data_IF_091798922878
#
_entry.id   IF_091798922878
#
_cell.length_a   1.000
_cell.length_b   1.000
_cell.length_c   1.000
_cell.angle_alpha   90.00
_cell.angle_beta   90.00
_cell.angle_gamma   90.00
#
_symmetry.space_group_name_H-M   'P 1'
#
loop_
_entity.id
_entity.type
_entity.pdbx_description
1 polymer ?
#
# COMPACT_ATOMS: atom_id res chain seq x y z
N UNK A 1 27.04 -31.32 -10.03
CA UNK A 1 25.74 -31.36 -10.02
C UNK A 1 25.23 -29.80 -9.09
N UNK A 2 25.38 -28.50 -9.44
CA UNK A 2 25.22 -27.40 -8.34
C UNK A 2 23.48 -27.54 -8.12
N UNK A 3 23.70 -27.47 -6.35
CA UNK A 3 22.20 -27.80 -6.06
C UNK A 3 21.98 -25.58 -6.40
N UNK A 4 20.84 -26.46 -6.94
CA UNK A 4 19.68 -25.14 -6.93
C UNK A 4 19.60 -24.47 -5.33
N UNK A 5 19.75 -23.00 -5.62
CA UNK A 5 20.15 -22.69 -4.31
C UNK A 5 18.12 -22.43 -3.50
N UNK A 6 17.91 -23.20 -2.50
CA UNK A 6 16.36 -23.61 -1.70
C UNK A 6 15.84 -22.20 -1.78
N UNK A 7 15.88 -21.28 -1.47
CA UNK A 7 15.14 -19.81 -0.84
C UNK A 7 14.74 -19.10 -2.84
N UNK A 8 15.97 -19.28 -3.52
CA UNK A 8 15.89 -18.47 -5.38
C UNK A 8 14.79 -19.41 -5.79
N UNK A 9 14.94 -21.00 -5.44
CA UNK A 9 13.66 -21.59 -6.19
C UNK A 9 12.24 -21.23 -6.06
N UNK A 10 12.11 -21.33 -4.54
CA UNK A 10 10.91 -21.01 -3.86
C UNK A 10 10.89 -19.87 -4.31
N UNK A 11 10.98 -18.61 -4.49
CA UNK A 11 11.13 -17.38 -4.51
C UNK A 11 10.53 -17.37 -6.29
N UNK A 12 11.38 -18.05 -7.36
CA UNK A 12 10.65 -18.27 -8.67
C UNK A 12 9.86 -19.04 -8.85
N UNK A 13 9.35 -20.02 -7.92
CA UNK A 13 7.49 -20.18 -7.78
C UNK A 13 6.43 -20.05 -7.37
N UNK A 14 7.03 -18.61 -6.50
CA UNK A 14 5.89 -17.76 -6.30
C UNK A 14 5.79 -16.58 -6.83
N UNK A 15 6.57 -15.92 -7.80
CA UNK A 15 6.61 -14.86 -8.57
C UNK A 15 5.72 -14.96 -9.43
N UNK A 16 4.50 -13.84 -9.50
CA UNK A 16 3.47 -13.49 -10.41
C UNK A 16 4.00 -13.46 -12.01
N UNK A 17 5.22 -12.82 -12.03
CA UNK A 17 6.07 -12.97 -12.82
C UNK A 17 6.63 -14.21 -13.32
N UNK A 18 6.61 -14.69 -14.71
CA UNK A 18 7.57 -15.85 -15.66
C UNK A 18 8.79 -14.67 -15.37
N UNK A 19 9.86 -14.96 -14.95
CA UNK A 19 11.24 -14.66 -15.47
C UNK A 19 11.83 -15.14 -16.56
N UNK A 20 12.83 -14.77 -16.87
CA UNK A 20 13.90 -15.07 -18.16
C UNK A 20 14.61 -15.90 -16.74
N UNK A 21 15.14 -17.53 -16.97
CA UNK A 21 15.61 -18.12 -16.13
C UNK A 21 16.90 -17.17 -15.77
N UNK A 22 17.30 -16.88 -14.35
CA UNK A 22 18.75 -15.82 -14.04
C UNK A 22 19.86 -16.84 -14.43
N UNK A 23 21.11 -16.02 -14.01
CA UNK A 23 22.43 -17.00 -14.18
C UNK A 23 22.32 -18.14 -13.30
N UNK A 24 23.59 -18.91 -12.92
CA UNK A 24 23.83 -19.30 -11.75
C UNK A 24 24.26 -18.10 -11.06
N UNK A 25 24.69 -17.11 -11.11
CA UNK A 25 25.91 -16.09 -10.58
C UNK A 25 24.13 -15.57 -9.79
N UNK A 26 23.17 -14.88 -10.41
CA UNK A 26 22.39 -14.14 -10.00
C UNK A 26 21.29 -14.61 -8.94
N UNK A 27 21.27 -16.23 -9.19
CA UNK A 27 20.84 -17.00 -8.24
C UNK A 27 21.41 -17.45 -7.26
N UNK A 28 22.70 -17.34 -7.04
CA UNK A 28 23.01 -17.55 -5.82
C UNK A 28 23.21 -16.19 -4.78
N UNK A 29 23.52 -15.00 -5.73
CA UNK A 29 23.09 -13.91 -5.31
C UNK A 29 21.79 -13.40 -4.58
N UNK A 30 20.68 -13.96 -5.53
CA UNK A 30 19.34 -14.03 -4.81
C UNK A 30 18.96 -14.40 -3.60
N UNK A 31 19.44 -15.70 -3.36
CA UNK A 31 19.20 -16.97 -2.64
C UNK A 31 20.08 -15.85 -1.11
N UNK A 32 21.37 -15.89 -1.28
CA UNK A 32 22.26 -15.03 -0.18
C UNK A 32 21.25 -13.38 0.35
N UNK A 33 20.81 -12.90 -0.77
CA UNK A 33 19.98 -11.88 -0.83
C UNK A 33 18.74 -12.15 0.41
N UNK A 34 18.11 -13.00 0.06
CA UNK A 34 16.67 -13.52 1.16
C UNK A 34 17.31 -14.00 2.15
N UNK A 35 18.09 -14.87 2.30
CA UNK A 35 18.84 -15.50 3.40
C UNK A 35 19.07 -14.21 4.30
N UNK A 36 20.00 -13.39 3.82
CA UNK A 36 20.07 -12.20 4.84
C UNK A 36 18.95 -11.57 5.16
N UNK A 37 17.73 -11.23 4.15
CA UNK A 37 16.68 -10.77 4.67
C UNK A 37 15.77 -11.39 6.10
N UNK A 38 15.99 -12.27 6.31
CA UNK A 38 15.31 -13.71 6.71
C UNK A 38 15.82 -13.52 8.43
N UNK A 39 17.42 -13.67 8.09
CA UNK A 39 17.77 -13.39 9.02
C UNK A 39 17.81 -11.63 10.00
N UNK A 40 17.97 -10.90 9.41
CA UNK A 40 17.89 -8.90 9.38
C UNK A 40 16.48 -9.26 9.95
N UNK A 41 15.52 -9.97 9.57
CA UNK A 41 14.51 -9.73 9.93
C UNK A 41 13.72 -10.44 11.30
N UNK A 42 14.24 -11.56 11.82
CA UNK A 42 14.26 -12.43 12.95
C UNK A 42 14.87 -11.67 13.71
N UNK A 43 16.47 -11.27 13.62
CA UNK A 43 16.73 -10.40 14.80
C UNK A 43 16.13 -8.90 14.67
N UNK A 44 14.91 -8.48 13.90
CA UNK A 44 14.44 -7.17 14.38
C UNK A 44 13.15 -7.84 14.91
N UNK A 45 12.77 -8.75 14.97
CA UNK A 45 11.29 -9.38 15.60
C UNK A 45 11.39 -10.60 16.54
N UNK A 46 12.36 -10.62 17.64
CA UNK A 46 12.45 -11.21 18.32
C UNK A 46 11.23 -11.96 18.83
N UNK A 47 11.06 -13.49 18.80
CA UNK A 47 10.07 -14.16 19.34
C UNK A 47 8.96 -14.31 18.50
N UNK A 48 9.30 -13.69 16.97
CA UNK A 48 8.45 -13.91 15.83
C UNK A 48 8.96 -15.34 15.03
N UNK A 49 9.00 -16.57 15.07
CA UNK A 49 9.34 -17.37 14.31
C UNK A 49 9.00 -18.10 13.29
N UNK A 50 8.75 -17.28 12.44
CA UNK A 50 8.43 -17.40 10.56
C UNK A 50 9.35 -18.08 9.89
N UNK A 51 8.72 -19.25 9.26
CA UNK A 51 10.30 -19.84 8.37
C UNK A 51 11.18 -19.39 7.27
N UNK A 52 11.64 -19.50 7.10
CA UNK A 52 12.17 -19.03 5.59
C UNK A 52 11.70 -19.29 4.25
N UNK A 53 10.80 -20.21 3.87
CA UNK A 53 10.46 -20.42 3.14
C UNK A 53 8.81 -19.72 2.91
N UNK A 54 8.46 -19.79 4.17
CA UNK A 54 6.84 -18.90 4.37
C UNK A 54 7.36 -17.77 4.12
N UNK A 55 8.60 -16.77 4.80
CA UNK A 55 8.59 -15.15 4.49
C UNK A 55 9.26 -15.30 2.54
N UNK A 56 9.83 -15.70 2.47
CA UNK A 56 10.46 -15.70 1.12
C UNK A 56 9.41 -16.16 -0.17
N UNK A 57 7.83 -16.95 -0.23
CA UNK A 57 7.22 -16.99 -0.78
C UNK A 57 5.95 -15.66 -0.69
N UNK A 58 5.91 -15.14 0.18
CA UNK A 58 4.85 -14.26 0.90
C UNK A 58 5.75 -12.84 0.25
N UNK A 59 6.94 -12.86 -0.12
CA UNK A 59 7.79 -11.45 -0.75
C UNK A 59 7.90 -11.41 -2.36
N UNK A 60 7.92 -12.85 -2.87
CA UNK A 60 7.65 -13.21 -4.29
C UNK A 60 5.96 -12.61 -4.63
N UNK A 61 4.89 -13.12 -4.04
CA UNK A 61 3.82 -12.57 -4.35
C UNK A 61 3.69 -11.26 -4.16
N UNK A 62 4.26 -10.27 -3.95
CA UNK A 62 4.55 -9.26 -3.27
C UNK A 62 5.33 -8.08 -4.51
N UNK A 63 6.11 -9.07 -4.83
CA UNK A 63 7.00 -8.24 -6.42
C UNK A 63 5.83 -7.33 -7.33
N UNK A 64 6.45 -6.29 -7.49
CA UNK A 64 5.56 -5.60 -8.80
C UNK A 64 5.53 -5.92 -10.28
N UNK A 65 4.72 -5.81 -10.50
CA UNK A 65 4.72 -6.00 -12.01
C UNK A 65 6.22 -5.47 -12.79
N UNK A 66 6.91 -6.43 -13.67
CA UNK A 66 8.05 -6.18 -13.77
C UNK A 66 7.99 -7.01 -15.18
N UNK A 67 9.11 -6.60 -16.32
CA UNK A 67 9.70 -7.29 -17.54
C UNK A 67 9.73 -8.58 -16.85
N UNK A 68 9.96 -9.76 -18.04
CA UNK A 68 10.41 -11.75 -17.66
C UNK A 68 12.02 -10.79 -17.60
N UNK A 69 12.70 -9.83 -18.27
CA UNK A 69 14.22 -9.47 -18.53
C UNK A 69 14.55 -8.64 -17.27
N UNK A 70 13.67 -8.10 -16.21
CA UNK A 70 13.78 -7.02 -15.25
C UNK A 70 15.09 -8.20 -14.13
N UNK A 71 16.13 -7.22 -13.87
CA UNK A 71 16.37 -7.93 -12.59
C UNK A 71 16.08 -7.81 -11.36
N UNK A 72 16.70 -9.22 -10.67
CA UNK A 72 15.55 -9.28 -10.12
C UNK A 72 16.08 -8.69 -8.64
N UNK A 73 17.29 -9.05 -8.08
CA UNK A 73 17.68 -8.43 -6.58
C UNK A 73 17.08 -6.47 -6.59
N UNK A 74 17.28 -6.52 -7.38
CA UNK A 74 17.02 -4.63 -7.39
C UNK A 74 15.32 -4.53 -6.85
N UNK A 75 14.61 -5.41 -7.66
CA UNK A 75 13.14 -5.31 -7.17
C UNK A 75 13.07 -5.78 -5.86
N UNK A 76 13.80 -6.71 -5.28
CA UNK A 76 13.42 -6.81 -3.84
C UNK A 76 13.96 -6.46 -2.58
N UNK A 77 15.41 -5.08 -3.27
CA UNK A 77 16.01 -4.61 -2.59
C UNK A 77 15.30 -3.62 -2.24
N UNK A 78 14.23 -3.24 -2.95
CA UNK A 78 13.34 -1.71 -3.01
C UNK A 78 11.98 -1.92 -1.86
N UNK A 79 12.03 -3.36 -1.27
CA UNK A 79 11.07 -3.54 -0.55
C UNK A 79 11.46 -3.22 0.89
N UNK A 80 10.46 -3.02 1.63
CA UNK A 80 10.74 -3.25 3.17
C UNK A 80 10.70 -4.46 3.68
N UNK A 81 11.52 -5.53 3.54
CA UNK A 81 11.88 -6.83 3.98
C UNK A 81 11.45 -7.39 5.08
N UNK A 82 12.08 -6.51 6.42
CA UNK A 82 11.75 -6.50 7.25
C UNK A 82 9.87 -6.07 8.21
N UNK A 83 9.42 -5.82 7.51
CA UNK A 83 8.09 -4.95 7.80
C UNK A 83 7.29 -6.52 6.78
N UNK A 84 7.65 -6.69 5.82
CA UNK A 84 7.06 -7.95 5.06
C UNK A 84 6.91 -9.44 6.27
N UNK A 85 8.19 -9.55 6.70
CA UNK A 85 8.49 -10.65 7.46
C UNK A 85 7.28 -10.49 8.96
N UNK A 86 6.89 -9.20 9.66
CA UNK A 86 6.09 -8.68 10.29
C UNK A 86 4.55 -9.00 9.61
N UNK A 87 4.36 -8.64 8.93
CA UNK A 87 3.17 -8.87 8.15
C UNK A 87 2.76 -9.96 7.60
N UNK A 88 3.81 -10.90 7.28
CA UNK A 88 3.30 -12.31 6.87
C UNK A 88 2.92 -13.44 7.94
N UNK A 89 3.95 -12.67 8.99
CA UNK A 89 3.85 -13.39 10.62
C UNK A 89 2.45 -12.85 11.40
N UNK A 90 1.74 -11.90 11.10
CA UNK A 90 0.82 -11.72 11.55
C UNK A 90 -0.78 -12.35 11.07
N UNK A 91 -0.41 -12.14 9.14
CA UNK A 91 -1.25 -13.15 8.68
C UNK A 91 -1.33 -14.46 9.01
N UNK A 92 -0.07 -15.56 9.56
CA UNK A 92 -0.04 -17.00 9.80
C UNK A 92 -0.51 -16.90 11.31
N UNK A 93 -0.97 -15.96 12.10
CA UNK A 93 -1.35 -15.99 13.51
C UNK A 93 -0.19 -16.12 14.75
N UNK A 94 0.85 -15.61 14.39
CA UNK A 94 1.64 -15.46 15.34
C UNK A 94 1.45 -15.03 16.27
N UNK A 95 1.20 -14.60 17.55
CA UNK A 95 0.97 -13.85 18.46
C UNK A 95 2.42 -13.02 18.87
N UNK A 96 3.52 -13.05 18.79
CA UNK A 96 4.51 -12.67 18.97
C UNK A 96 4.52 -11.23 17.51
N UNK A 97 4.17 -11.53 16.38
CA UNK A 97 3.77 -10.83 15.81
C UNK A 97 2.90 -9.74 15.84
N UNK A 98 1.51 -10.23 16.42
CA UNK A 98 1.17 -9.00 16.48
C UNK A 98 1.24 -8.35 18.05
N UNK A 99 1.66 -8.77 18.57
CA UNK A 99 2.70 -7.59 19.78
C UNK A 99 3.45 -7.19 19.20
N UNK A 100 4.15 -7.41 18.40
CA UNK A 100 5.24 -5.98 17.93
C UNK A 100 4.32 -5.50 17.17
N UNK A 101 3.22 -5.94 16.05
CA UNK A 101 2.90 -4.52 15.76
C UNK A 101 1.91 -3.77 16.47
N UNK A 102 1.37 -4.47 17.30
CA UNK A 102 0.45 -3.55 18.29
C UNK A 102 1.83 -2.40 19.18
N UNK A 103 2.87 -2.62 19.79
CA UNK A 103 4.09 -1.56 20.57
C UNK A 103 4.55 -0.98 19.26
N UNK A 104 4.56 -1.43 18.26
CA UNK A 104 5.95 -0.66 17.33
C UNK A 104 5.09 0.40 16.37
N UNK A 105 4.00 0.13 16.14
CA UNK A 105 2.88 0.32 14.94
C UNK A 105 1.58 1.26 15.46
N UNK A 106 0.98 0.34 16.40
CA UNK A 106 -0.14 0.86 16.51
C UNK A 106 -0.16 1.99 17.55
N UNK A 107 1.02 1.57 18.83
CA UNK A 107 0.83 2.10 19.96
C UNK A 107 1.50 3.95 19.50
N UNK A 108 2.28 4.10 18.26
CA UNK A 108 2.66 5.05 17.62
C UNK A 108 1.35 6.34 16.91
N UNK A 109 0.35 5.37 16.54
CA UNK A 109 -0.42 6.14 15.73
C UNK A 109 -1.07 7.45 16.51
N UNK A 110 -1.44 7.19 18.14
CA UNK A 110 -1.94 8.83 18.55
C UNK A 110 -1.44 10.00 18.52
N UNK A 111 0.11 9.52 18.45
CA UNK A 111 1.16 11.02 18.12
C UNK A 111 1.01 11.05 16.62
N UNK A 112 0.89 10.32 16.11
CA UNK A 112 1.12 10.93 14.41
C UNK A 112 -0.65 11.36 13.70
N UNK A 113 -1.62 10.77 14.73
CA UNK A 113 -3.00 11.87 14.56
C UNK A 113 -3.12 12.75 15.25
N UNK A 114 -2.68 13.38 16.24
CA UNK A 114 -2.64 14.34 16.91
C UNK A 114 -2.55 15.80 16.19
N UNK A 115 -1.92 15.58 14.95
CA UNK A 115 -1.53 16.69 14.11
C UNK A 115 -2.53 17.45 13.22
N UNK A 116 -3.75 15.98 13.55
CA UNK A 116 -4.91 16.54 12.46
C UNK A 116 -5.68 17.43 13.60
N UNK A 117 -5.34 17.75 14.52
CA UNK A 117 -6.77 18.53 15.50
C UNK A 117 -8.16 17.93 16.07
N UNK A 118 -7.91 16.12 16.15
CA UNK A 118 -8.63 15.15 16.63
C UNK A 118 -9.31 15.23 18.03
N UNK A 119 -10.37 15.26 18.95
CA UNK A 119 -10.22 14.66 20.21
C UNK A 119 -9.82 13.44 20.20
N UNK A 120 -8.94 13.49 21.53
CA UNK A 120 -8.42 12.22 22.07
C UNK A 120 -9.37 10.81 22.10
N UNK A 121 -10.60 10.92 22.67
CA UNK A 121 -11.53 9.62 22.29
C UNK A 121 -11.60 9.18 20.80
N UNK A 122 -11.67 10.26 19.62
CA UNK A 122 -11.97 9.99 18.36
C UNK A 122 -10.36 9.02 18.14
N UNK A 123 -9.36 9.43 18.42
CA UNK A 123 -7.97 9.03 18.05
C UNK A 123 -7.95 7.56 18.73
N UNK A 124 -8.89 7.52 19.74
CA UNK A 124 -8.63 6.21 20.30
C UNK A 124 -9.42 5.00 19.92
N UNK A 125 -10.43 5.34 19.26
CA UNK A 125 -11.47 4.89 18.48
C UNK A 125 -10.54 4.49 16.84
N UNK A 126 -10.44 5.37 16.13
CA UNK A 126 -9.38 5.33 15.43
C UNK A 126 -8.21 4.33 15.25
N UNK A 127 -7.56 4.01 16.35
CA UNK A 127 -6.65 2.98 16.73
C UNK A 127 -6.97 1.55 16.88
N UNK A 128 -7.99 1.30 17.32
CA UNK A 128 -9.24 0.12 18.35
C UNK A 128 -9.65 0.11 16.40
N UNK A 129 -10.13 0.79 15.49
CA UNK A 129 -10.95 0.27 14.43
C UNK A 129 -9.96 -0.19 13.43
N UNK A 130 -8.37 0.48 13.61
CA UNK A 130 -7.43 0.03 12.41
C UNK A 130 -7.15 -1.28 13.12
N UNK A 131 -6.15 -1.50 14.56
CA UNK A 131 -6.04 -2.72 14.83
C UNK A 131 -7.06 -3.79 14.32
N UNK A 132 -7.92 -3.71 14.53
CA UNK A 132 -9.36 -5.05 14.13
C UNK A 132 -9.40 -5.25 12.85
N UNK A 133 -9.49 -3.95 11.83
CA UNK A 133 -9.20 -3.93 10.65
C UNK A 133 -7.99 -4.41 9.85
N UNK A 134 -6.65 -4.47 10.20
CA UNK A 134 -5.23 -4.99 10.05
C UNK A 134 -5.43 -6.65 10.01
N UNK A 135 -5.80 -7.04 11.82
CA UNK A 135 -5.36 -8.64 11.95
C UNK A 135 -7.11 -9.05 12.00
N UNK A 136 -8.04 -8.73 11.83
CA UNK A 136 -9.15 -9.27 11.53
C UNK A 136 -9.96 -9.65 10.56
N UNK A 137 -10.12 -10.90 9.82
CA UNK A 137 -10.74 -11.32 8.38
C UNK A 137 -12.47 -10.59 8.99
N UNK A 138 -13.10 -10.54 7.79
CA UNK A 138 -14.59 -9.77 8.18
C UNK A 138 -15.20 -9.92 6.99
N UNK A 139 -16.21 -11.29 7.01
CA UNK A 139 -17.14 -11.48 5.85
C UNK A 139 -16.32 -11.68 4.43
N UNK A 140 -15.76 -12.95 4.16
CA UNK A 140 -15.82 -13.29 3.52
C UNK A 140 -13.96 -12.44 2.69
N UNK A 141 -13.34 -11.33 3.36
CA UNK A 141 -12.52 -10.75 2.97
C UNK A 141 -10.80 -11.28 3.69
N UNK A 142 -9.91 -11.09 2.81
CA UNK A 142 -8.61 -11.34 3.90
C UNK A 142 -8.66 -10.06 5.04
N UNK A 143 -7.48 -10.00 6.23
CA UNK A 143 -7.42 -9.08 6.83
C UNK A 143 -6.59 -8.08 5.81
N UNK A 144 -6.84 -6.61 6.33
CA UNK A 144 -6.25 -5.78 5.62
C UNK A 144 -4.51 -5.37 5.51
N UNK A 145 -3.88 -6.15 6.49
CA UNK A 145 -2.45 -6.54 6.55
C UNK A 145 -2.27 -7.44 5.33
N UNK A 146 -3.18 -8.28 4.75
CA UNK A 146 -2.77 -9.11 3.27
C UNK A 146 -2.24 -8.32 2.44
N UNK A 147 -3.11 -6.88 1.97
CA UNK A 147 -2.35 -5.70 1.23
C UNK A 147 -1.09 -5.26 1.57
N UNK A 148 -0.44 -5.31 2.61
CA UNK A 148 1.01 -4.66 2.70
C UNK A 148 1.56 -5.25 1.76
N UNK A 149 2.30 -4.41 0.79
CA UNK A 149 3.23 -4.99 -0.38
C UNK A 149 4.28 -5.18 -0.06
N UNK A 150 4.72 -4.29 0.50
CA UNK A 150 6.42 -3.82 1.32
C UNK A 150 6.85 -2.41 0.38
N UNK A 151 5.96 -2.28 -0.21
CA UNK A 151 6.15 -0.77 -1.06
C UNK A 151 5.96 0.09 0.11
N UNK A 152 7.09 0.69 0.97
CA UNK A 152 7.50 2.09 1.65
C UNK A 152 6.80 1.46 3.36
N UNK A 153 7.18 1.85 4.17
CA UNK A 153 6.88 1.53 5.30
C UNK A 153 5.60 1.33 6.36
N UNK A 154 5.48 0.30 6.81
CA UNK A 154 4.52 -0.11 7.15
C UNK A 154 3.51 0.90 7.37
N UNK A 155 4.57 1.74 8.56
CA UNK A 155 3.67 2.85 10.01
C UNK A 155 3.06 3.70 8.84
N UNK A 156 3.49 4.08 7.75
CA UNK A 156 2.98 5.08 7.10
C UNK A 156 1.56 4.79 6.37
N UNK A 157 1.50 3.42 6.01
CA UNK A 157 0.86 2.50 5.55
C UNK A 157 -0.61 2.37 6.13
N UNK A 158 -0.38 2.03 7.68
CA UNK A 158 -1.24 1.88 8.67
C UNK A 158 -1.79 3.02 9.04
N UNK A 159 -0.94 4.41 9.00
CA UNK A 159 -1.25 5.68 9.17
C UNK A 159 -2.63 6.40 8.14
N UNK A 160 -2.17 5.75 6.87
CA UNK A 160 -3.17 6.29 5.99
C UNK A 160 -4.60 5.17 6.12
N UNK A 161 -4.56 4.03 6.32
CA UNK A 161 -6.23 3.17 6.66
C UNK A 161 -6.45 4.19 8.36
N UNK A 162 -5.60 4.49 8.97
CA UNK A 162 -6.11 5.30 9.97
C UNK A 162 -6.79 6.93 9.79
N UNK A 163 -6.39 7.16 8.73
CA UNK A 163 -6.87 8.72 7.94
C UNK A 163 -8.13 8.09 7.64
N UNK A 164 -8.37 7.45 6.62
CA UNK A 164 -9.53 6.96 6.43
C UNK A 164 -10.95 6.48 6.76
N UNK A 165 -10.03 5.71 8.15
CA UNK A 165 -11.46 5.21 9.49
C UNK A 165 -11.56 6.76 9.68
N UNK A 166 -10.86 7.83 10.44
CA UNK A 166 -11.14 8.83 10.98
C UNK A 166 -11.66 10.34 10.25
N UNK A 167 -11.21 9.74 8.29
CA UNK A 167 -12.38 10.32 8.03
C UNK A 167 -14.14 9.87 7.83
N UNK A 168 -13.89 8.13 7.99
CA UNK A 168 -15.51 7.63 7.87
C UNK A 168 -16.09 8.07 9.01
N UNK A 169 -15.52 8.17 10.33
CA UNK A 169 -15.90 8.75 11.38
C UNK A 169 -16.59 9.85 11.01
N UNK A 170 -16.01 10.95 11.13
CA UNK A 170 -16.08 12.48 10.61
C UNK A 170 -17.72 12.43 10.13
N UNK A 171 -17.46 11.54 8.89
CA UNK A 171 -18.83 11.78 7.74
C UNK A 171 -19.46 11.33 7.88
N UNK A 172 -19.71 10.44 8.86
CA UNK A 172 -21.20 9.64 10.01
C UNK A 172 -21.33 11.03 10.78
N UNK A 173 -20.80 12.49 11.12
CA UNK A 173 -21.29 13.87 11.87
C UNK A 173 -20.91 14.30 10.67
N UNK A 174 -20.55 15.00 9.84
CA UNK A 174 -20.40 16.41 8.75
C UNK A 174 -20.17 16.18 7.63
N UNK A 175 -20.13 16.49 6.59
CA UNK A 175 -19.53 16.41 5.11
C UNK A 175 -18.04 16.72 5.05
N UNK A 176 -17.11 16.27 4.37
CA UNK A 176 -15.33 16.39 4.64
C UNK A 176 -15.09 17.20 3.50
N UNK A 177 -14.53 17.88 3.49
CA UNK A 177 -14.40 19.05 2.44
C UNK A 177 -12.84 18.96 2.00
N UNK A 178 -12.56 19.53 0.64
CA UNK A 178 -11.15 19.44 0.37
C UNK A 178 -9.66 19.66 0.95
N UNK A 179 -10.21 20.79 2.20
CA UNK A 179 -9.30 21.23 2.96
C UNK A 179 -8.50 20.53 4.29
N UNK A 180 -9.47 19.73 4.69
CA UNK A 180 -9.50 18.60 5.72
C UNK A 180 -8.78 17.63 5.10
N UNK A 181 -8.30 16.89 3.67
CA UNK A 181 -7.84 16.06 2.93
C UNK A 181 -6.48 16.29 2.29
N UNK A 182 -6.06 17.82 2.30
CA UNK A 182 -5.10 18.53 2.19
C UNK A 182 -4.20 18.95 3.47
N UNK A 183 -5.07 18.99 4.47
CA UNK A 183 -4.14 19.22 5.81
C UNK A 183 -3.80 17.69 6.05
N UNK A 184 -4.64 16.65 6.01
CA UNK A 184 -3.90 15.23 6.19
C UNK A 184 -2.99 14.86 5.66
N UNK A 185 -2.78 14.88 4.26
CA UNK A 185 -2.03 14.50 3.56
C UNK A 185 -0.49 15.13 4.16
N UNK A 186 -0.51 16.57 3.81
CA UNK A 186 0.72 17.21 4.68
C UNK A 186 0.75 16.74 6.13
N UNK A 187 0.48 16.32 7.03
CA UNK A 187 0.47 16.21 8.23
C UNK A 187 1.13 14.19 8.33
N UNK A 188 1.22 13.67 6.91
CA UNK A 188 1.39 12.66 7.10
C UNK A 188 3.26 12.43 6.85
N UNK A 189 3.98 11.67 7.38
CA UNK A 189 5.34 11.59 7.86
C UNK A 189 5.94 10.79 6.91
N UNK A 190 6.81 11.42 5.94
CA UNK A 190 7.69 10.65 5.06
C UNK A 190 8.07 9.31 5.70
N UNK A 191 8.34 8.37 5.19
CA UNK A 191 8.63 7.29 5.72
C UNK A 191 10.74 7.79 5.80
N UNK A 192 11.21 6.90 7.05
CA UNK A 192 12.56 7.58 7.52
C UNK A 192 12.46 8.95 8.18
N UNK A 193 13.18 8.76 9.00
CA UNK A 193 13.43 10.28 9.90
C UNK A 193 14.25 11.48 8.62
N UNK A 194 14.01 11.11 7.22
CA UNK A 194 14.43 12.04 6.29
C UNK A 194 13.63 13.23 6.45
N UNK A 195 14.01 14.73 6.77
CA UNK A 195 13.28 15.62 6.88
C UNK A 195 13.30 16.24 5.67
N UNK A 196 14.43 15.67 4.24
CA UNK A 196 14.46 16.14 2.98
C UNK A 196 13.22 15.45 2.17
N UNK A 197 12.69 14.32 2.63
CA UNK A 197 11.67 13.84 1.75
C UNK A 197 10.20 14.24 2.20
N UNK A 198 10.35 15.23 3.56
CA UNK A 198 9.13 15.32 4.30
C UNK A 198 8.89 17.05 3.26
N UNK A 199 9.81 17.94 3.34
CA UNK A 199 9.72 18.88 2.65
C UNK A 199 9.53 18.92 1.22
N UNK A 200 9.87 17.76 0.21
CA UNK A 200 9.71 17.92 -0.76
C UNK A 200 8.60 17.00 -1.22
N UNK A 201 7.85 16.36 -0.55
CA UNK A 201 6.12 16.01 -0.17
C UNK A 201 5.36 17.20 -0.37
N UNK A 202 5.95 18.28 0.25
CA UNK A 202 4.98 19.65 1.13
C UNK A 202 5.03 20.43 -0.29
N UNK A 203 6.16 20.29 -1.05
CA UNK A 203 6.46 20.67 -2.14
C UNK A 203 5.59 20.48 -3.30
N UNK A 204 5.16 18.99 -3.74
CA UNK A 204 4.84 18.47 -4.48
C UNK A 204 3.93 18.06 -4.82
N UNK A 205 2.84 17.60 -3.51
CA UNK A 205 1.34 17.25 -3.10
C UNK A 205 0.72 17.55 -4.02
N UNK A 206 0.66 19.44 -4.31
CA UNK A 206 -0.27 19.87 -5.08
C UNK A 206 0.19 19.36 -7.00
N UNK A 207 1.43 19.02 -7.10
CA UNK A 207 1.77 18.19 -8.14
C UNK A 207 1.39 16.91 -8.95
N UNK A 208 1.46 16.38 -7.52
CA UNK A 208 0.63 14.85 -7.34
C UNK A 208 -0.49 14.72 -7.58
N UNK A 209 -1.17 15.63 -6.86
CA UNK A 209 -2.80 15.42 -6.76
C UNK A 209 -3.42 16.23 -8.68
N UNK A 210 -2.43 16.91 -9.37
CA UNK A 210 -2.69 17.26 -10.37
C UNK A 210 -2.49 15.75 -11.53
N UNK A 211 -1.32 15.32 -11.33
CA UNK A 211 -1.48 14.52 -11.72
C UNK A 211 -2.23 13.43 -11.69
N UNK A 212 -2.17 12.83 -10.49
CA UNK A 212 -3.62 11.87 -10.37
C UNK A 212 -4.73 12.16 -10.85
N UNK A 213 -5.52 13.24 -10.50
CA UNK A 213 -6.65 13.85 -11.43
C UNK A 213 -6.24 13.87 -12.99
N UNK A 214 -5.10 14.38 -13.73
CA UNK A 214 -5.25 14.05 -15.14
C UNK A 214 -5.31 12.77 -15.81
N UNK A 215 -4.71 11.93 -14.63
CA UNK A 215 -4.56 10.31 -14.56
C UNK A 215 -5.81 9.77 -14.78
N UNK A 216 -6.23 10.20 -13.62
CA UNK A 216 -8.27 9.74 -13.49
C UNK A 216 -9.19 9.66 -14.80
N UNK A 217 -8.35 11.35 -15.15
CA UNK A 217 -9.31 11.68 -16.34
C UNK A 217 -8.93 10.52 -17.91
N UNK A 218 -7.94 10.48 -18.02
CA UNK A 218 -7.63 9.66 -18.92
C UNK A 218 -8.41 7.86 -19.25
N UNK A 219 -9.23 7.40 -17.73
CA UNK A 219 -10.19 6.03 -17.71
C UNK A 219 -11.07 6.45 -18.65
N UNK A 220 -11.34 4.98 -19.24
CA UNK A 220 -12.65 5.26 -19.68
C UNK A 220 -13.66 5.44 -18.79
N UNK A 221 -14.95 5.68 -19.31
CA UNK A 221 -16.35 5.66 -18.48
C UNK A 221 -16.67 4.53 -17.59
N UNK A 222 -16.45 3.33 -18.17
CA UNK A 222 -17.04 2.25 -17.39
C UNK A 222 -15.56 2.24 -16.21
N UNK A 223 -14.30 2.87 -16.43
CA UNK A 223 -13.14 1.81 -15.60
C UNK A 223 -13.58 3.48 -14.34
N UNK A 224 -14.04 4.69 -14.66
CA UNK A 224 -14.40 5.49 -14.08
C UNK A 224 -15.70 5.14 -12.79
N UNK A 225 -16.72 4.54 -13.22
CA UNK A 225 -17.74 4.26 -12.90
C UNK A 225 -17.07 3.09 -11.65
N UNK A 226 -16.56 1.95 -12.25
CA UNK A 226 -16.00 1.29 -11.41
C UNK A 226 -14.92 1.75 -10.06
N UNK A 227 -13.64 2.87 -10.74
CA UNK A 227 -13.63 3.45 -9.34
C UNK A 227 -13.91 4.30 -8.65
N UNK A 228 -14.97 4.52 -8.94
CA UNK A 228 -16.45 5.54 -8.08
C UNK A 228 -17.18 4.55 -7.02
N UNK A 229 -17.64 3.67 -7.85
CA UNK A 229 -18.36 2.76 -6.69
C UNK A 229 -17.76 2.02 -5.77
N UNK A 230 -16.26 1.98 -5.93
CA UNK A 230 -15.35 1.65 -4.95
C UNK A 230 -14.95 2.25 -3.81
N UNK A 231 -14.34 3.53 -4.59
CA UNK A 231 -13.83 4.61 -3.49
C UNK A 231 -14.79 5.58 -2.96
N UNK A 232 -15.32 6.15 -3.76
CA UNK A 232 -16.53 7.16 -3.03
C UNK A 232 -17.98 6.83 -2.70
N UNK A 233 -18.28 5.87 -3.47
CA UNK A 233 -19.73 4.40 -2.95
C UNK A 233 -19.48 3.61 -2.01
N UNK A 234 -17.63 3.74 -1.94
CA UNK A 234 -17.55 2.68 -0.53
C UNK A 234 -18.02 1.52 -0.90
N UNK A 235 -18.68 0.68 -2.06
CA UNK A 235 -18.77 -0.16 -1.99
C UNK A 235 -17.50 -1.51 -2.49
N UNK A 236 -18.09 -2.46 -1.69
CA UNK A 236 -16.95 -3.59 -1.74
C UNK A 236 -16.97 -4.46 -3.02
N UNK A 237 -15.74 -5.55 -3.13
CA UNK A 237 -15.69 -5.71 -4.50
C UNK A 237 -16.76 -6.83 -4.69
N UNK A 238 -17.58 -7.28 -3.44
CA UNK A 238 -18.80 -8.70 -3.32
C UNK A 238 -19.87 -8.19 -3.39
N UNK A 239 -20.03 -6.69 -2.87
CA UNK A 239 -21.41 -5.70 -3.26
C UNK A 239 -21.59 -5.15 -4.93
N UNK A 240 -20.45 -4.91 -5.75
CA UNK A 240 -20.18 -4.77 -6.98
C UNK A 240 -20.76 -5.69 -7.69
N UNK A 241 -20.07 -7.01 -7.56
CA UNK A 241 -20.18 -8.07 -7.96
C UNK A 241 -21.56 -8.44 -9.14
N UNK A 242 -22.43 -8.16 -7.74
CA UNK A 242 -24.17 -8.46 -8.82
C UNK A 242 -24.41 -7.07 -9.08
N UNK A 243 -24.15 -6.31 -9.54
CA UNK A 243 -24.27 -4.96 -10.35
C UNK A 243 -23.70 -5.12 -11.38
N UNK A 244 -22.81 -5.81 -11.79
CA UNK A 244 -22.10 -5.99 -13.09
C UNK A 244 -22.31 -7.39 -13.59
N UNK A 245 -23.13 -7.92 -12.71
CA UNK A 245 -23.40 -9.67 -13.19
C UNK A 245 -21.87 -10.69 -13.30
N UNK A 246 -21.20 -10.38 -12.51
CA UNK A 246 -19.94 -10.96 -12.10
C UNK A 246 -19.59 -11.93 -11.24
N UNK A 247 -18.51 -12.50 -10.66
CA UNK A 247 -17.97 -12.62 -9.76
C UNK A 247 -16.76 -12.06 -9.04
N UNK A 248 -16.63 -11.58 -7.79
CA UNK A 248 -16.06 -11.06 -6.86
C UNK A 248 -14.80 -10.92 -7.51
N UNK A 249 -14.09 -11.87 -7.57
CA UNK A 249 -12.40 -12.20 -8.34
C UNK A 249 -12.64 -11.38 -9.74
N UNK A 250 -13.67 -11.19 -10.48
CA UNK A 250 -13.89 -10.53 -11.58
C UNK A 250 -13.91 -8.81 -11.64
N UNK A 251 -14.40 -8.74 -10.32
CA UNK A 251 -14.12 -7.45 -10.16
C UNK A 251 -12.82 -6.74 -9.48
N UNK A 252 -12.46 -7.92 -8.75
CA UNK A 252 -10.90 -7.43 -7.68
C UNK A 252 -10.22 -7.18 -8.77
N UNK A 253 -10.22 -8.04 -9.76
CA UNK A 253 -8.97 -8.32 -10.58
C UNK A 253 -8.97 -6.95 -11.78
N UNK A 254 -10.98 -6.34 -12.23
CA UNK A 254 -10.49 -5.13 -12.91
C UNK A 254 -10.46 -4.01 -11.82
N UNK A 255 -10.48 -3.91 -10.48
CA UNK A 255 -10.42 -2.48 -9.82
C UNK A 255 -8.72 -2.94 -9.82
N UNK A 256 -8.16 -3.48 -9.85
CA UNK A 256 -6.62 -3.74 -9.95
C UNK A 256 -5.88 -3.20 -11.11
N UNK A 257 -6.76 -3.95 -12.14
CA UNK A 257 -6.04 -3.34 -13.34
C UNK A 257 -6.39 -1.66 -13.22
N UNK A 258 -7.45 -1.28 -12.88
CA UNK A 258 -7.70 0.66 -13.33
C UNK A 258 -6.88 1.09 -12.24
N UNK A 259 -6.78 0.47 -11.27
CA UNK A 259 -5.42 1.45 -10.04
C UNK A 259 -4.78 1.30 -11.02
N UNK A 260 -3.94 0.15 -11.60
CA UNK A 260 -2.11 0.03 -12.36
C UNK A 260 -2.73 1.07 -13.26
N UNK A 261 -3.07 1.27 -13.66
CA UNK A 261 -3.47 2.33 -15.28
C UNK A 261 -3.66 3.25 -14.51
N UNK A 262 -3.98 4.18 -13.77
CA UNK A 262 -4.14 5.56 -13.17
C UNK A 262 -2.29 5.62 -12.29
N UNK A 263 -2.26 4.42 -11.61
CA UNK A 263 -0.78 4.86 -11.05
C UNK A 263 0.44 5.15 -12.06
N UNK A 264 0.63 4.04 -13.40
CA UNK A 264 1.46 4.15 -14.13
C UNK A 264 1.18 5.17 -15.24
N UNK A 265 0.00 5.83 -15.10
CA UNK A 265 -0.08 7.12 -15.99
C UNK A 265 0.36 8.17 -15.32
N UNK A 266 -0.36 8.41 -13.77
CA UNK A 266 0.33 9.32 -12.44
C UNK A 266 1.93 9.91 -12.53
N UNK A 267 2.74 7.96 -12.05
CA UNK A 267 3.93 7.98 -12.12
C UNK A 267 4.56 8.49 -13.42
N UNK A 268 4.10 8.47 -14.43
CA UNK A 268 5.03 8.52 -16.25
C UNK A 268 4.98 10.59 -16.22
N UNK A 269 3.58 10.70 -15.46
CA UNK A 269 3.69 12.36 -15.55
C UNK A 269 4.20 13.33 -14.21
N UNK A 270 4.06 12.94 -13.38
CA UNK A 270 5.46 12.95 -11.70
C UNK A 270 6.50 13.01 -12.86
N UNK A 271 7.18 12.15 -13.07
CA UNK A 271 8.45 12.28 -13.70
C UNK A 271 8.99 12.83 -15.25
N UNK A 272 7.62 13.31 -16.02
CA UNK A 272 7.89 14.28 -16.64
C UNK A 272 7.76 15.79 -16.07
N UNK A 273 6.50 16.33 -14.98
CA UNK A 273 6.94 17.06 -14.20
C UNK A 273 8.25 17.69 -13.26
N UNK A 274 8.16 16.49 -12.03
CA UNK A 274 9.06 16.99 -11.58
C UNK A 274 11.14 16.77 -11.86
N UNK A 275 11.36 16.15 -12.80
CA UNK A 275 12.88 16.36 -13.24
C UNK A 275 13.69 15.59 -11.99
N UNK A 276 13.22 15.03 -11.06
CA UNK A 276 13.93 14.63 -9.73
C UNK A 276 15.08 13.40 -10.52
N UNK A 277 15.70 13.33 -9.86
CA UNK A 277 16.95 12.28 -9.78
C UNK A 277 16.03 10.79 -9.41
N UNK A 278 16.81 9.64 -10.02
CA UNK A 278 16.33 8.46 -10.12
C UNK A 278 16.14 7.98 -8.74
N UNK A 279 16.99 8.37 -8.03
CA UNK A 279 16.45 7.62 -6.23
C UNK A 279 15.53 8.61 -5.32
N UNK A 280 15.32 9.62 -5.38
CA UNK A 280 14.69 10.51 -4.69
C UNK A 280 12.80 10.45 -5.07
N UNK A 281 13.24 10.34 -6.85
CA UNK A 281 11.80 10.20 -7.25
C UNK A 281 11.30 8.27 -6.89
N UNK A 282 11.90 7.89 -6.69
CA UNK A 282 11.82 6.47 -6.69
C UNK A 282 11.48 6.45 -5.00
N UNK A 283 11.93 7.02 -3.79
CA UNK A 283 11.23 7.31 -2.35
C UNK A 283 10.03 7.79 -2.31
N UNK A 284 9.90 9.41 -3.61
CA UNK A 284 8.81 9.84 -3.55
C UNK A 284 7.23 9.18 -4.16
N UNK A 285 7.69 8.64 -4.87
CA UNK A 285 6.79 7.25 -5.53
C UNK A 285 6.29 6.58 -4.76
N UNK A 286 7.33 5.98 -3.79
CA UNK A 286 6.49 5.07 -3.04
C UNK A 286 6.34 5.15 -2.22
N UNK A 287 6.26 6.52 -1.79
CA UNK A 287 5.66 7.05 -0.68
C UNK A 287 3.60 7.61 -0.99
N UNK A 288 4.04 7.71 -2.39
CA UNK A 288 2.91 8.32 -3.05
C UNK A 288 1.84 7.46 -3.30
N UNK A 289 2.22 6.27 -4.31
CA UNK A 289 1.56 4.96 -3.92
C UNK A 289 0.99 4.67 -2.86
N UNK A 290 1.34 4.55 -1.81
CA UNK A 290 0.46 4.46 -0.78
C UNK A 290 -1.02 5.14 -0.39
N UNK A 291 -1.01 6.12 -0.92
CA UNK A 291 -1.84 7.67 -0.96
C UNK A 291 -3.09 7.54 -2.25
N UNK A 292 -2.32 6.76 -3.23
CA UNK A 292 -3.14 7.16 -3.86
C UNK A 292 -4.60 6.75 -4.08
N UNK A 293 -4.69 5.66 -4.11
CA UNK A 293 -6.60 5.33 -2.91
C UNK A 293 -7.27 6.31 -2.34
N UNK A 294 -6.50 6.82 -1.72
CA UNK A 294 -6.74 8.28 -0.78
C UNK A 294 -7.64 9.60 -1.35
N UNK A 295 -6.21 9.65 -2.62
CA UNK A 295 -6.71 10.72 -3.45
C UNK A 295 -7.58 10.75 -4.53
N UNK A 296 -7.92 9.05 -4.97
CA UNK A 296 -8.75 8.56 -5.66
C UNK A 296 -10.79 8.84 -5.13
N UNK A 297 -10.44 8.55 -3.91
CA UNK A 297 -11.65 8.34 -2.85
C UNK A 297 -12.22 10.31 -3.41
N UNK A 298 -11.49 10.93 -3.09
CA UNK A 298 -11.65 12.39 -2.48
C UNK A 298 -11.90 13.33 -4.22
N UNK A 299 -11.13 12.65 -5.43
CA UNK A 299 -11.49 13.08 -6.70
C UNK A 299 -12.77 12.89 -7.39
N UNK A 300 -13.11 11.44 -6.66
CA UNK A 300 -14.59 11.09 -7.10
C UNK A 300 -15.71 11.33 -6.18
N UNK A 301 -15.74 11.91 -5.24
CA UNK A 301 -16.41 12.64 -4.23
C UNK A 301 -16.95 13.62 -4.82
N UNK A 302 -15.68 14.34 -4.94
CA UNK A 302 -15.64 16.11 -5.73
C UNK A 302 -16.32 15.81 -6.77
N UNK A 303 -16.89 14.89 -7.93
CA UNK A 303 -17.55 15.32 -8.99
C UNK A 303 -19.24 15.10 -8.82
N UNK A 304 -20.06 14.53 -7.45
CA UNK A 304 -20.96 14.80 -7.18
C UNK A 304 -21.56 16.33 -7.10
N UNK A 305 -22.00 16.88 -8.06
CA UNK A 305 -22.32 17.92 -8.37
C UNK A 305 -24.07 17.53 -7.85
N UNK A 306 -24.28 18.35 -6.99
CA UNK A 306 -25.85 18.63 -6.77
C UNK A 306 -26.51 18.24 -7.97
N UNK A 307 -27.98 17.74 -7.91
CA UNK A 307 -28.73 17.89 -9.17
C UNK A 307 -28.94 19.35 -9.03
N UNK A 308 -28.48 20.49 -9.83
CA UNK A 308 -28.93 21.52 -10.35
C UNK A 308 -30.49 21.44 -9.92
N UNK A 309 -31.23 21.92 -8.93
CA UNK A 309 -32.31 21.80 -8.67
C UNK A 309 -32.76 22.83 -8.90
N UNK A 310 -33.91 23.35 -10.54
CA UNK A 310 -34.51 24.10 -11.60
C UNK A 310 -35.73 23.64 -10.58
#
# INVERSE_FOLDING_TARGET
>A
MSQVPALAATFLSHTKTRFVPPSPEDLAALDALLSRAWEDAQARWPGVALSATSFVAHVAERLPPASPTTPIAPLVSGLSLAELYLACACLQGHSAAHEALERHYLARLPERLRGLRQPDAMIDEVRQRVGVKLLVANAGHTPAIADYTGRGGLLSWVVVIAGRIANKLRGQEKPSTEDDAEELFKALPAQGLDPELDVMKRRHHAAFRQAVREAAATLSAEDRHLLRLHFADRLSTYEMAPLFRVNQSTISRWLKRVQQQVYAETRRRLQEQLGLNTEDFQSFIAFVDSQLDLTLSQLLDEKREPPSEG
#
